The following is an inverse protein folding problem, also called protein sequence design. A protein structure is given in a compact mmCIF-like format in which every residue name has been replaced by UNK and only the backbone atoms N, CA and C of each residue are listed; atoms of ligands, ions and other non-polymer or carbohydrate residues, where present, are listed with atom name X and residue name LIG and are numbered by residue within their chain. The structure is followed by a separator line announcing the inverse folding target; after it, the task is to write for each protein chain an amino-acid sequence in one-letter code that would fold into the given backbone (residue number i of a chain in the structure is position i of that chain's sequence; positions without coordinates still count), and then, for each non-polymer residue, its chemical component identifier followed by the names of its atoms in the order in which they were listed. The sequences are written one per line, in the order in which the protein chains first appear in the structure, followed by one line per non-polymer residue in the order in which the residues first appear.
data_IF_745572364479
#
_entry.id   IF_745572364479
#
_cell.length_a   1.000
_cell.length_b   1.000
_cell.length_c   1.000
_cell.angle_alpha   90.00
_cell.angle_beta   90.00
_cell.angle_gamma   90.00
#
_symmetry.space_group_name_H-M   'P 1'
#
loop_
_entity.id
_entity.type
_entity.pdbx_description
1 polymer ?
#
# COMPACT_ATOMS: atom_id res chain seq x y z
N UNK A 1 14.83 13.49 -3.70
CA UNK A 1 16.15 12.66 -3.48
C UNK A 1 15.17 11.21 -4.09
N UNK A 2 15.69 11.13 -4.97
CA UNK A 2 15.36 9.52 -5.75
C UNK A 2 16.39 8.88 -5.97
N UNK A 3 16.26 7.86 -4.98
CA UNK A 3 17.44 7.13 -5.06
C UNK A 3 17.03 6.03 -6.40
N UNK A 4 18.18 5.68 -6.47
CA UNK A 4 18.29 4.89 -8.29
C UNK A 4 18.00 3.36 -8.37
N UNK A 5 18.13 2.71 -6.68
CA UNK A 5 17.08 1.83 -6.27
C UNK A 5 15.56 1.62 -5.98
N UNK A 6 15.21 2.93 -5.62
CA UNK A 6 13.47 2.85 -5.34
C UNK A 6 12.79 3.11 -6.17
N UNK A 7 13.85 4.23 -7.25
CA UNK A 7 12.38 4.92 -8.32
C UNK A 7 12.20 4.12 -9.01
N UNK A 8 12.83 2.58 -9.19
CA UNK A 8 12.53 1.58 -10.50
C UNK A 8 11.41 0.60 -9.69
N UNK A 9 11.49 1.06 -8.12
CA UNK A 9 10.47 -0.15 -7.35
C UNK A 9 9.15 0.48 -6.80
N UNK A 10 8.09 0.02 -7.29
CA UNK A 10 6.67 0.80 -6.77
C UNK A 10 6.50 -0.35 -5.36
N UNK A 11 6.94 0.87 -4.17
CA UNK A 11 6.67 0.26 -2.85
C UNK A 11 5.18 0.67 -2.67
N UNK A 12 4.70 -0.88 -3.03
CA UNK A 12 3.71 -1.13 -3.00
C UNK A 12 3.02 -1.77 -1.82
N UNK A 13 3.80 -2.12 -0.55
CA UNK A 13 3.48 -3.00 0.40
C UNK A 13 4.16 -2.46 1.63
N UNK A 14 3.77 -1.52 2.46
CA UNK A 14 4.67 -0.95 3.84
C UNK A 14 4.84 -1.86 4.77
N UNK A 15 6.25 -1.87 5.26
CA UNK A 15 6.26 -2.99 6.28
C UNK A 15 6.84 -2.00 7.58
N UNK A 16 6.26 -2.05 8.37
CA UNK A 16 5.95 -1.07 9.99
C UNK A 16 6.80 -2.61 10.88
N UNK A 17 8.22 -2.43 11.39
CA UNK A 17 8.73 -3.78 12.43
C UNK A 17 9.29 -2.86 13.32
N UNK A 18 8.57 -3.07 14.13
CA UNK A 18 8.79 -3.40 15.82
C UNK A 18 9.54 -4.30 16.43
N UNK A 19 10.46 -4.20 17.45
CA UNK A 19 11.27 -4.83 18.60
C UNK A 19 9.94 -5.55 19.70
N UNK A 20 10.66 -6.50 20.22
CA UNK A 20 9.71 -6.78 21.39
C UNK A 20 8.89 -5.74 21.98
N UNK A 21 9.72 -5.33 22.62
CA UNK A 21 9.25 -4.06 23.42
C UNK A 21 8.71 -2.67 22.74
N UNK A 22 8.40 -2.57 21.54
CA UNK A 22 8.30 -1.76 20.73
C UNK A 22 6.31 -1.69 20.73
N UNK A 23 6.11 0.10 20.68
CA UNK A 23 5.10 0.04 20.42
C UNK A 23 4.05 0.04 19.43
N UNK A 24 3.05 -0.88 19.27
CA UNK A 24 2.02 -1.64 17.87
C UNK A 24 1.28 0.39 17.65
N UNK A 25 0.77 1.20 18.55
CA UNK A 25 0.42 2.35 18.04
C UNK A 25 1.37 3.38 17.49
N UNK A 26 2.72 3.10 17.93
CA UNK A 26 3.51 4.00 17.15
C UNK A 26 3.82 3.47 16.14
N UNK A 27 4.12 1.90 15.72
CA UNK A 27 4.01 0.89 14.53
C UNK A 27 2.82 1.66 13.35
N UNK A 28 1.87 1.43 14.22
CA UNK A 28 0.36 1.88 13.31
C UNK A 28 0.78 3.64 12.37
N UNK A 29 0.68 4.22 13.63
CA UNK A 29 0.50 5.75 13.54
C UNK A 29 1.71 5.97 12.22
N UNK A 30 3.37 5.37 12.09
CA UNK A 30 4.28 5.27 11.05
C UNK A 30 3.51 4.74 10.12
N UNK A 31 3.06 3.72 10.18
CA UNK A 31 2.83 3.05 8.61
C UNK A 31 1.51 3.81 8.27
N UNK A 32 0.96 4.70 8.49
CA UNK A 32 -0.92 5.50 8.24
C UNK A 32 0.10 6.56 7.62
N UNK A 33 1.03 7.57 8.32
CA UNK A 33 1.87 8.22 7.97
C UNK A 33 2.23 7.98 5.78
N UNK A 34 2.64 6.88 6.39
CA UNK A 34 3.19 6.08 5.33
C UNK A 34 2.19 5.98 3.97
N UNK A 35 1.21 5.45 4.71
CA UNK A 35 -0.23 5.45 3.35
C UNK A 35 -0.77 6.29 3.10
N UNK A 36 -0.72 7.45 4.16
CA UNK A 36 -1.33 8.36 3.13
C UNK A 36 -0.06 9.25 2.29
N UNK A 37 0.84 9.15 2.83
CA UNK A 37 1.59 9.73 1.39
C UNK A 37 1.44 9.36 0.41
N UNK A 38 1.27 7.96 0.36
CA UNK A 38 1.19 6.80 -0.75
C UNK A 38 -0.35 7.18 -1.81
N UNK A 39 -1.38 7.28 -0.83
CA UNK A 39 -2.71 7.91 -0.96
C UNK A 39 -2.08 9.26 -2.36
N UNK A 40 -2.06 9.82 -1.24
CA UNK A 40 -1.66 11.92 -2.25
C UNK A 40 -0.30 11.37 -3.14
N UNK A 41 0.54 10.88 -3.42
CA UNK A 41 1.00 9.98 -4.50
C UNK A 41 0.14 10.05 -6.14
N UNK A 42 -0.49 8.88 -5.25
CA UNK A 42 -1.84 8.58 -6.29
C UNK A 42 -2.81 9.07 -6.93
N UNK A 43 -3.18 10.30 -6.40
CA UNK A 43 -3.70 11.22 -6.24
C UNK A 43 -3.37 12.21 -7.24
N UNK A 44 -2.14 12.42 -6.89
CA UNK A 44 -1.15 13.40 -7.30
C UNK A 44 -1.10 13.08 -9.18
N UNK A 45 -0.71 11.26 -9.08
CA UNK A 45 -0.76 11.02 -10.83
C UNK A 45 -1.75 11.10 -11.09
N UNK A 46 -2.38 10.72 -10.75
CA UNK A 46 -4.44 11.15 -11.45
C UNK A 46 -4.73 12.51 -11.89
N UNK A 47 -4.33 13.52 -11.11
CA UNK A 47 -4.87 14.85 -11.37
C UNK A 47 -3.95 15.25 -12.71
N UNK A 48 -2.60 15.19 -12.69
CA UNK A 48 -1.35 15.20 -13.76
C UNK A 48 -2.12 14.50 -14.74
N UNK A 49 -2.21 13.21 -14.57
CA UNK A 49 -2.76 12.54 -15.94
C UNK A 49 -4.13 13.16 -16.20
N UNK A 50 -4.91 13.68 -15.93
CA UNK A 50 -6.07 14.56 -16.23
C UNK A 50 -7.27 13.40 -16.13
N UNK A 51 -7.35 12.75 -15.30
CA UNK A 51 -8.38 11.23 -15.54
C UNK A 51 -8.93 11.62 -13.79
N UNK A 52 -9.79 12.90 -13.68
CA UNK A 52 -10.41 12.60 -12.22
C UNK A 52 -11.26 11.25 -12.13
N UNK A 53 -12.05 10.71 -12.42
CA UNK A 53 -12.64 9.81 -12.44
C UNK A 53 -12.06 8.28 -12.27
N UNK A 54 -10.95 8.36 -12.47
CA UNK A 54 -9.78 7.26 -12.84
C UNK A 54 -9.88 6.61 -11.23
N UNK A 55 -10.63 5.24 -10.67
CA UNK A 55 -10.56 4.64 -9.05
C UNK A 55 -8.71 4.58 -8.86
N UNK A 56 -8.51 5.29 -7.82
CA UNK A 56 -7.56 5.01 -7.54
C UNK A 56 -7.00 3.56 -6.85
N UNK A 57 -6.22 3.01 -6.71
CA UNK A 57 -6.31 1.19 -6.25
C UNK A 57 -5.72 1.54 -4.77
N UNK A 58 -6.15 0.66 -3.82
CA UNK A 58 -6.08 0.86 -2.56
C UNK A 58 -4.72 0.61 -2.10
N UNK A 59 -3.78 1.33 -1.01
CA UNK A 59 -2.74 0.99 -0.07
C UNK A 59 -2.94 -0.07 0.86
N UNK A 60 -1.86 -0.95 0.71
CA UNK A 60 -1.72 -2.07 1.46
C UNK A 60 -0.85 -2.45 2.66
N UNK A 61 -0.81 -2.24 3.80
CA UNK A 61 0.19 -2.05 4.62
C UNK A 61 0.45 -2.98 5.74
N UNK A 62 1.61 -3.77 6.38
CA UNK A 62 1.62 -4.51 7.60
C UNK A 62 2.20 -3.82 8.93
N UNK A 63 1.86 -4.17 10.17
CA UNK A 63 2.36 -3.62 11.27
C UNK A 63 3.43 -5.13 11.45
N UNK A 64 4.29 -5.45 11.68
CA UNK A 64 4.85 -6.84 12.91
C UNK A 64 5.58 -5.86 14.22
N UNK A 65 4.90 -6.92 14.86
CA UNK A 65 5.56 -6.52 16.32
C UNK A 65 5.34 -7.52 16.94
N UNK A 66 6.70 -8.19 17.58
CA UNK A 66 7.52 -9.74 17.66
C UNK A 66 6.54 -10.62 16.72
N UNK A 67 5.42 -11.47 17.07
CA UNK A 67 5.33 -12.48 16.41
C UNK A 67 3.97 -12.00 15.81
N UNK A 68 3.12 -10.99 15.93
CA UNK A 68 1.77 -10.60 15.59
C UNK A 68 2.04 -9.63 14.02
N UNK A 69 1.31 -9.97 13.13
CA UNK A 69 1.57 -9.52 11.96
C UNK A 69 -0.53 -9.00 11.32
N UNK A 70 0.03 -7.16 11.39
CA UNK A 70 -1.43 -7.24 11.05
C UNK A 70 -1.36 -6.22 9.66
N UNK A 71 -2.63 -6.54 8.73
CA UNK A 71 -2.51 -5.76 7.47
C UNK A 71 -3.59 -5.03 7.65
N UNK A 72 -3.04 -3.88 6.97
CA UNK A 72 -4.09 -2.70 6.71
C UNK A 72 -4.35 -2.63 5.22
N UNK A 73 -5.78 -2.03 4.81
CA UNK A 73 -5.92 -1.76 3.52
C UNK A 73 -6.27 -0.33 3.65
N UNK A 74 -6.03 0.69 2.99
CA UNK A 74 -6.38 2.07 2.70
C UNK A 74 -6.38 2.40 1.52
N UNK A 75 -8.17 3.12 1.48
CA UNK A 75 -8.48 3.53 -0.02
C UNK A 75 -8.94 5.17 -0.25
N UNK A 76 -9.15 5.69 -1.40
CA UNK A 76 -9.11 7.03 -1.63
C UNK A 76 -10.41 6.79 -2.31
N UNK A 77 -11.88 7.24 -1.95
CA UNK A 77 -12.92 7.25 -3.06
C UNK A 77 -12.87 8.69 -3.57
N UNK A 78 -13.86 9.01 -4.12
CA UNK A 78 -13.45 9.64 -5.75
C UNK A 78 -14.38 11.13 -5.35
N UNK A 79 -15.39 11.09 -4.21
CA UNK A 79 -15.51 12.16 -2.99
C UNK A 79 -14.24 12.53 -2.13
N UNK A 80 -13.53 12.36 -2.64
CA UNK A 80 -12.03 12.66 -1.87
C UNK A 80 -11.93 11.78 -0.06
N UNK A 81 -13.11 11.50 0.04
CA UNK A 81 -12.82 10.81 1.56
C UNK A 81 -11.73 9.16 1.48
N UNK A 82 -11.17 9.24 2.64
CA UNK A 82 -9.88 8.27 2.96
C UNK A 82 -10.62 7.60 3.93
N UNK A 83 -10.40 5.74 3.31
CA UNK A 83 -11.28 4.59 4.43
C UNK A 83 -10.08 4.07 4.45
N UNK A 84 -9.64 3.54 5.80
CA UNK A 84 -8.78 2.12 6.53
C UNK A 84 -9.58 1.31 6.85
N UNK A 85 -9.32 0.02 6.57
CA UNK A 85 -9.87 -1.28 6.89
C UNK A 85 -8.86 -1.39 7.93
N UNK A 86 -9.78 -1.76 9.46
CA UNK A 86 -8.70 -2.21 10.78
C UNK A 86 -8.10 -3.73 10.29
N UNK A 87 -6.94 -3.68 11.01
CA UNK A 87 -6.22 -5.04 10.87
C UNK A 87 -7.87 -6.83 10.67
N UNK A 88 -7.67 -7.24 9.97
CA UNK A 88 -8.73 -8.81 9.46
C UNK A 88 -8.45 -9.33 11.28
N UNK A 89 -10.06 -9.50 11.34
CA UNK A 89 -10.31 -9.68 12.53
C UNK A 89 -9.86 -10.32 13.56
N UNK A 90 -9.60 -9.55 14.55
CA UNK A 90 -9.29 -9.94 16.27
C UNK A 90 -10.09 -11.16 17.09
N UNK A 91 -10.77 -11.78 15.99
CA UNK A 91 -12.43 -12.04 16.68
C UNK A 91 -12.01 -13.63 17.91
N UNK A 92 -10.74 -13.74 17.16
CA UNK A 92 -10.14 -15.11 18.13
C UNK A 92 -8.45 -15.14 17.96
N UNK A 93 -7.74 -15.51 18.67
CA UNK A 93 -6.56 -15.56 18.50
C UNK A 93 -6.08 -16.63 17.71
N UNK A 94 -7.16 -17.60 17.18
CA UNK A 94 -6.61 -18.43 15.72
C UNK A 94 -7.08 -17.75 14.86
N UNK A 95 -7.29 -16.77 14.56
CA UNK A 95 -7.33 -16.11 13.34
C UNK A 95 -6.52 -15.04 13.03
N UNK A 96 -4.94 -14.58 13.80
CA UNK A 96 -4.15 -14.31 13.70
C UNK A 96 -3.28 -14.27 12.76
N UNK A 97 -3.42 -13.56 12.11
CA UNK A 97 -1.58 -13.74 11.16
C UNK A 97 -0.64 -13.28 12.28
N UNK A 98 0.33 -14.56 11.93
CA UNK A 98 1.53 -14.33 13.04
C UNK A 98 2.42 -15.25 12.47
N UNK A 99 4.17 -15.46 13.55
CA UNK A 99 4.57 -16.56 13.85
C UNK A 99 4.58 -17.08 14.84
N UNK A 100 3.86 -16.65 15.79
CA UNK A 100 3.74 -17.71 17.33
C UNK A 100 3.56 -18.87 16.94
N UNK A 101 3.15 -19.42 15.73
CA UNK A 101 2.16 -20.61 16.16
C UNK A 101 2.56 -21.25 14.22
N UNK A 102 1.58 -22.78 14.28
CA UNK A 102 2.03 -23.32 13.01
C UNK A 102 0.97 -22.74 12.37
N UNK A 103 -0.25 -22.72 12.79
CA UNK A 103 -1.96 -21.99 12.62
C UNK A 103 -1.28 -20.20 11.49
N UNK A 104 -0.96 -19.32 12.41
CA UNK A 104 -1.00 -18.32 12.45
C UNK A 104 0.31 -18.43 10.79
N UNK A 105 1.11 -19.03 11.21
CA UNK A 105 1.70 -18.83 10.06
C UNK A 105 1.48 -18.92 8.62
N UNK A 106 0.32 -20.72 8.90
CA UNK A 106 -0.57 -20.67 7.40
C UNK A 106 -1.77 -19.72 7.37
N UNK A 107 -1.99 -19.03 8.08
CA UNK A 107 -2.45 -17.94 7.86
C UNK A 107 -1.46 -17.02 7.35
N UNK A 108 -0.48 -16.16 7.65
CA UNK A 108 0.04 -15.25 6.73
C UNK A 108 0.80 -15.71 5.73
N UNK A 109 1.05 -16.85 5.46
CA UNK A 109 1.41 -17.52 4.51
C UNK A 109 0.28 -16.97 2.84
N UNK A 110 -1.09 -17.62 3.53
CA UNK A 110 -2.38 -17.20 3.00
C UNK A 110 -2.22 -15.67 2.21
N UNK A 111 -2.05 -14.83 3.47
CA UNK A 111 -2.32 -13.98 3.02
C UNK A 111 -1.07 -12.94 1.86
N UNK A 112 -0.18 -13.74 1.97
CA UNK A 112 0.94 -13.08 1.33
C UNK A 112 1.01 -13.18 0.15
N UNK A 113 0.23 -14.72 -0.14
CA UNK A 113 0.21 -15.54 -1.64
C UNK A 113 -1.23 -14.92 -2.36
N UNK A 114 -1.89 -14.31 -1.70
CA UNK A 114 -3.54 -13.71 -1.54
C UNK A 114 -2.72 -11.66 -2.12
N UNK A 115 -1.80 -11.34 -1.39
CA UNK A 115 -1.59 -9.72 -1.68
C UNK A 115 -0.89 -10.12 -2.79
N UNK A 116 0.52 -10.96 -3.21
CA UNK A 116 1.09 -10.83 -4.50
C UNK A 116 0.42 -11.41 -5.79
N UNK A 117 -0.39 -12.18 -5.29
CA UNK A 117 -1.74 -12.31 -6.49
C UNK A 117 -2.40 -11.10 -7.15
N UNK A 118 -2.98 -10.59 -6.16
CA UNK A 118 -3.51 -9.60 -6.28
C UNK A 118 -2.83 -8.26 -6.90
N UNK A 119 -1.52 -8.23 -6.68
CA UNK A 119 -1.06 -7.37 -6.61
C UNK A 119 -0.48 -7.18 -8.10
N UNK A 120 0.08 -8.05 -8.73
CA UNK A 120 0.31 -8.68 -10.57
C UNK A 120 -1.05 -8.80 -10.99
N UNK A 121 -2.35 -8.80 -10.22
CA UNK A 121 -3.37 -9.23 -11.61
C UNK A 121 -4.18 -7.75 -11.70
N UNK A 122 -4.32 -6.91 -9.91
CA UNK A 122 -4.60 -6.17 -10.21
C UNK A 122 -4.37 -4.30 -9.76
N UNK A 123 -3.41 -4.68 -8.91
CA UNK A 123 -2.97 -3.03 -8.43
C UNK A 123 -1.88 -2.57 -9.17
N UNK A 124 -0.92 -3.68 -9.61
CA UNK A 124 -0.13 -3.32 -10.60
C UNK A 124 -0.42 -2.58 -12.10
N UNK A 125 -1.41 -3.13 -12.86
CA UNK A 125 -2.04 -2.87 -13.51
C UNK A 125 -2.65 -1.37 -13.75
N UNK A 126 -3.35 -1.19 -12.57
CA UNK A 126 -3.94 -0.10 -12.32
C UNK A 126 -2.81 1.17 -12.18
N UNK A 127 -1.75 1.04 -11.29
CA UNK A 127 -0.69 1.79 -11.09
C UNK A 127 -0.25 1.99 -12.23
N UNK A 128 0.23 1.37 -13.34
CA UNK A 128 0.65 1.47 -14.53
C UNK A 128 -0.23 2.65 -15.55
N UNK A 129 -1.06 2.20 -15.53
CA UNK A 129 -2.52 3.10 -15.91
C UNK A 129 -2.18 4.75 -15.67
N UNK A 130 -1.97 4.78 -14.46
CA UNK A 130 -2.29 6.00 -13.41
C UNK A 130 -0.51 6.71 -14.46
N UNK A 131 0.62 6.05 -13.98
CA UNK A 131 1.86 6.22 -14.32
C UNK A 131 2.18 6.29 -16.09
N UNK A 132 1.11 5.91 -17.12
CA UNK A 132 1.42 5.99 -18.29
C UNK A 132 0.94 7.51 -18.72
N UNK A 133 -0.65 8.07 -17.98
CA UNK A 133 -1.22 8.71 -18.24
C UNK A 133 -0.79 10.44 -17.93
N UNK A 134 -0.20 10.18 -16.35
CA UNK A 134 0.62 11.22 -15.92
C UNK A 134 2.08 11.84 -16.75
N UNK A 135 2.94 10.77 -17.19
CA UNK A 135 3.30 10.74 -18.14
C UNK A 135 3.59 11.31 -19.82
N UNK A 136 2.42 11.03 -20.29
CA UNK A 136 1.42 11.53 -21.31
C UNK A 136 1.65 12.88 -21.01
N UNK A 137 0.49 13.46 -20.56
CA UNK A 137 0.16 14.25 -19.76
C UNK A 137 1.55 15.25 -19.43
N UNK A 138 2.84 14.97 -18.75
CA UNK A 138 3.89 15.84 -19.09
C UNK A 138 4.58 16.33 -20.24
N UNK A 139 5.00 15.09 -21.06
CA UNK A 139 5.11 15.04 -22.26
C UNK A 139 4.36 16.37 -22.99
N UNK A 140 3.35 16.66 -22.99
CA UNK A 140 2.19 17.18 -23.66
C UNK A 140 2.57 18.82 -22.89
N UNK A 141 2.97 18.97 -22.09
CA UNK A 141 3.04 20.31 -21.48
C UNK A 141 4.61 20.87 -21.75
N UNK A 142 5.72 19.89 -21.77
CA UNK A 142 7.00 19.71 -21.74
C UNK A 142 7.35 19.56 -23.39
N UNK A 143 7.29 19.87 -24.74
CA UNK A 143 7.29 19.43 -26.14
C UNK A 143 9.14 19.55 -26.12
N UNK A 144 9.82 20.00 -25.51
CA UNK A 144 11.16 20.81 -25.82
C UNK A 144 12.60 20.00 -25.41
N UNK A 145 12.74 18.60 -24.69
CA UNK A 145 13.30 17.99 -24.43
C UNK A 145 14.18 16.50 -25.39
N UNK A 146 14.07 16.77 -27.25
CA UNK A 146 14.93 16.54 -28.05
C UNK A 146 15.67 16.79 -28.67
#
# INVERSE_FOLDING_TARGET
MTDAYTATLPLVCGLEVKRLDGSEEEAQLQLMVWQTAMLAHLDYLREIGGSPDLPLPPVVAWTVTNHSWRFYVAWKQLDGAVHVMRPFAQSTAASSAGTENTASIFILLKLWTKLISWFETDYYPAYQALLRQADQAQKTIDPLEL
#
